data_IF_569225533721
#
_entry.id   IF_569225533721
#
_cell.length_a   1.000
_cell.length_b   1.000
_cell.length_c   1.000
_cell.angle_alpha   90.00
_cell.angle_beta   90.00
_cell.angle_gamma   90.00
#
_symmetry.space_group_name_H-M   'P 1'
#
loop_
_entity.id
_entity.type
_entity.pdbx_description
1 polymer ?
#
# COMPACT_ATOMS: atom_id res chain seq x y z
N UNK A 1 53.81 20.75 -19.54
CA UNK A 1 53.42 19.44 -20.73
C UNK A 1 53.30 18.55 -19.31
N UNK A 2 53.23 18.44 -18.28
CA UNK A 2 52.78 17.67 -16.95
C UNK A 2 51.63 17.67 -16.18
N UNK A 3 50.85 18.89 -16.24
CA UNK A 3 49.37 19.20 -15.64
C UNK A 3 47.94 18.91 -16.05
N UNK A 4 48.18 18.60 -17.67
CA UNK A 4 47.24 18.05 -18.83
C UNK A 4 46.74 16.27 -17.98
N UNK A 5 48.45 15.54 -17.88
CA UNK A 5 48.06 14.43 -17.25
C UNK A 5 47.08 13.77 -16.02
N UNK A 6 47.13 14.81 -15.31
CA UNK A 6 46.41 14.50 -14.51
C UNK A 6 44.59 14.15 -14.29
N UNK A 7 43.90 15.59 -14.80
CA UNK A 7 42.91 15.74 -14.91
C UNK A 7 42.10 13.97 -16.41
N UNK A 8 43.22 13.86 -17.11
CA UNK A 8 42.65 12.70 -17.86
C UNK A 8 42.45 11.58 -16.94
N UNK A 9 43.32 11.24 -15.97
CA UNK A 9 43.22 10.12 -15.06
C UNK A 9 41.92 10.33 -13.78
N UNK A 10 41.73 11.48 -13.72
CA UNK A 10 40.83 11.24 -12.84
C UNK A 10 39.29 10.88 -13.16
N UNK A 11 39.06 11.83 -14.49
CA UNK A 11 38.04 11.64 -15.16
C UNK A 11 37.63 10.35 -15.50
N UNK A 12 38.94 9.50 -16.39
CA UNK A 12 39.16 8.39 -16.47
C UNK A 12 38.70 7.22 -15.20
N UNK A 13 38.85 7.42 -14.23
CA UNK A 13 38.90 6.89 -12.91
C UNK A 13 37.71 6.79 -12.23
N UNK A 14 36.66 7.80 -12.21
CA UNK A 14 35.07 8.46 -12.31
C UNK A 14 34.26 7.43 -13.09
N UNK A 15 34.71 7.84 -14.65
CA UNK A 15 33.65 6.85 -15.53
C UNK A 15 34.05 6.04 -15.33
N UNK A 16 35.25 4.82 -14.58
CA UNK A 16 35.57 3.23 -14.72
C UNK A 16 34.45 3.20 -12.96
N UNK A 17 34.78 3.84 -12.22
CA UNK A 17 33.81 3.62 -10.83
C UNK A 17 32.40 3.50 -11.33
N UNK A 18 31.67 4.69 -12.14
CA UNK A 18 30.38 4.50 -12.25
C UNK A 18 30.11 3.69 -13.32
N UNK A 19 30.79 3.20 -13.83
CA UNK A 19 30.49 2.08 -14.68
C UNK A 19 30.23 0.58 -14.55
N UNK A 20 31.47 -0.06 -13.59
CA UNK A 20 31.71 -0.73 -12.80
C UNK A 20 30.04 -0.56 -11.62
N UNK A 21 30.06 0.60 -11.07
CA UNK A 21 28.97 0.39 -10.35
C UNK A 21 27.72 0.04 -10.99
N UNK A 22 27.33 0.70 -11.93
CA UNK A 22 26.37 0.51 -12.89
C UNK A 22 26.32 -1.20 -13.52
N UNK A 23 27.01 -2.10 -13.26
CA UNK A 23 27.93 -3.46 -13.95
C UNK A 23 26.96 -3.95 -12.57
N UNK A 24 27.58 -3.66 -11.37
CA UNK A 24 27.08 -4.01 -9.80
C UNK A 24 25.73 -4.27 -10.14
N UNK A 25 25.09 -2.39 -10.27
CA UNK A 25 23.60 -2.71 -10.12
C UNK A 25 22.69 -3.78 -10.97
N UNK A 26 22.73 -3.85 -12.45
CA UNK A 26 22.75 -4.14 -13.57
C UNK A 26 22.48 -6.21 -13.42
N UNK A 27 23.60 -6.25 -12.66
CA UNK A 27 23.91 -7.90 -12.52
C UNK A 27 23.23 -8.40 -11.20
N UNK A 28 22.54 -7.28 -10.13
CA UNK A 28 21.53 -7.22 -9.15
C UNK A 28 20.75 -7.77 -9.58
N UNK A 29 19.92 -6.79 -10.61
CA UNK A 29 18.64 -6.57 -10.90
C UNK A 29 18.05 -7.62 -11.91
N UNK A 30 19.81 -8.83 -12.39
CA UNK A 30 19.46 -10.15 -13.18
C UNK A 30 19.45 -11.33 -11.88
N UNK A 31 20.00 -10.77 -10.86
CA UNK A 31 19.74 -12.19 -10.23
C UNK A 31 19.23 -11.70 -8.97
N UNK A 32 17.83 -11.95 -8.98
CA UNK A 32 16.48 -11.96 -7.63
C UNK A 32 16.21 -13.09 -7.23
N UNK A 33 16.80 -14.27 -7.21
CA UNK A 33 16.81 -15.37 -6.43
C UNK A 33 17.40 -15.28 -5.71
N UNK A 34 16.57 -15.27 -4.56
CA UNK A 34 17.10 -15.01 -2.68
C UNK A 34 16.17 -16.01 -2.18
N UNK A 35 17.09 -17.15 -1.63
CA UNK A 35 16.43 -18.03 -1.00
C UNK A 35 16.14 -17.50 0.79
N UNK A 36 15.10 -17.93 1.40
CA UNK A 36 14.69 -17.16 2.45
C UNK A 36 15.52 -17.17 3.72
N UNK A 37 16.70 -17.82 3.61
CA UNK A 37 17.41 -18.27 4.33
C UNK A 37 18.56 -17.02 4.31
N UNK A 38 18.65 -15.97 3.45
CA UNK A 38 19.52 -14.93 3.48
C UNK A 38 18.38 -13.51 3.59
N UNK A 39 17.16 -14.08 4.27
CA UNK A 39 16.83 -12.84 5.31
C UNK A 39 16.49 -13.44 6.67
N UNK A 40 17.07 -12.63 7.29
CA UNK A 40 16.54 -13.13 8.50
C UNK A 40 15.68 -12.79 8.89
N UNK A 41 15.21 -13.65 10.33
CA UNK A 41 13.82 -13.55 10.67
C UNK A 41 13.88 -12.43 11.74
N UNK A 42 12.19 -11.99 11.88
CA UNK A 42 12.07 -10.05 12.25
C UNK A 42 12.59 -10.68 13.97
N UNK A 43 12.22 -11.95 14.53
CA UNK A 43 12.56 -11.71 15.79
C UNK A 43 14.39 -11.56 16.07
N UNK A 44 15.05 -11.47 15.40
CA UNK A 44 16.12 -11.63 15.66
C UNK A 44 16.55 -10.38 15.55
N UNK A 45 16.13 -9.14 14.68
CA UNK A 45 15.61 -7.76 15.00
C UNK A 45 15.39 -7.28 15.98
N UNK A 46 14.31 -8.05 16.54
CA UNK A 46 13.65 -7.06 17.91
C UNK A 46 14.87 -7.25 19.43
N UNK A 47 15.47 -8.47 19.51
CA UNK A 47 16.65 -8.54 20.55
C UNK A 47 17.36 -7.61 20.56
N UNK A 48 17.37 -6.17 18.80
CA UNK A 48 18.15 -4.90 19.14
C UNK A 48 17.32 -3.77 18.60
N UNK A 49 16.26 -4.06 17.97
CA UNK A 49 15.29 -3.06 17.61
C UNK A 49 13.21 -3.11 18.56
N UNK A 50 13.87 -3.66 19.62
CA UNK A 50 12.46 -4.01 19.91
C UNK A 50 11.26 -2.78 19.59
N UNK A 51 11.84 -1.62 20.17
CA UNK A 51 10.38 -0.09 19.69
C UNK A 51 10.24 -0.51 18.11
N UNK A 52 10.89 -0.52 17.06
CA UNK A 52 10.72 -0.80 15.93
C UNK A 52 9.75 -2.07 15.30
N UNK A 53 10.10 -3.83 16.04
CA UNK A 53 9.68 -4.40 15.96
C UNK A 53 8.08 -4.40 16.74
N UNK A 54 8.06 -3.73 17.72
CA UNK A 54 6.63 -3.99 18.17
C UNK A 54 5.45 -3.15 17.57
N UNK A 55 5.94 -1.95 16.65
CA UNK A 55 5.52 -1.12 15.51
C UNK A 55 5.24 -1.47 14.68
N UNK A 56 6.05 -2.40 13.83
CA UNK A 56 5.52 -2.99 12.94
C UNK A 56 4.82 -4.55 13.16
N UNK A 57 5.07 -5.70 13.72
CA UNK A 57 4.31 -6.49 14.74
C UNK A 57 2.51 -6.42 14.72
N UNK A 58 2.11 -5.12 14.70
CA UNK A 58 0.72 -4.91 14.72
C UNK A 58 0.15 -4.35 13.49
N UNK A 59 1.36 -3.59 12.70
CA UNK A 59 1.17 -3.69 11.38
C UNK A 59 0.63 -3.99 10.46
N UNK A 60 -0.15 -3.88 9.15
CA UNK A 60 -0.46 -4.18 7.86
C UNK A 60 0.59 -5.05 7.16
N UNK A 61 1.53 -4.50 7.12
CA UNK A 61 3.04 -5.11 6.67
C UNK A 61 3.33 -6.50 7.18
N UNK A 62 3.81 -6.32 8.66
CA UNK A 62 3.49 -7.70 9.06
C UNK A 62 2.64 -8.93 8.83
N UNK A 63 1.30 -8.82 8.19
CA UNK A 63 0.11 -9.20 8.36
C UNK A 63 -0.12 -9.21 6.39
N UNK A 64 0.70 -9.12 5.69
CA UNK A 64 0.43 -8.85 4.57
C UNK A 64 -0.20 -10.31 3.74
N UNK A 65 0.96 -11.21 4.26
CA UNK A 65 0.38 -12.27 3.67
C UNK A 65 -0.26 -12.77 4.49
N UNK A 66 -0.29 -13.22 5.95
CA UNK A 66 -1.66 -13.83 6.65
C UNK A 66 -2.32 -12.98 7.06
N UNK A 67 -2.93 -11.85 6.60
CA UNK A 67 -4.42 -11.25 6.30
C UNK A 67 -5.64 -12.13 5.67
N UNK A 68 -6.69 -12.26 6.47
CA UNK A 68 -7.86 -13.42 6.13
C UNK A 68 -8.06 -12.73 4.94
N UNK A 69 -8.65 -11.38 4.62
CA UNK A 69 -8.83 -10.59 3.45
C UNK A 69 -7.94 -11.37 2.41
N UNK A 70 -6.94 -11.08 2.60
CA UNK A 70 -6.00 -11.92 1.36
C UNK A 70 -5.08 -13.13 1.43
N UNK A 71 -5.80 -13.59 2.12
CA UNK A 71 -5.52 -15.58 2.46
C UNK A 71 -6.63 -15.62 1.12
N UNK A 72 -7.83 -15.15 1.45
CA UNK A 72 -9.34 -15.23 0.61
C UNK A 72 -9.08 -15.33 -1.04
N UNK A 73 -8.93 -13.51 -0.85
CA UNK A 73 -8.43 -13.28 -2.14
C UNK A 73 -7.84 -13.91 -3.16
N UNK A 74 -6.23 -14.32 -2.36
CA UNK A 74 -5.43 -15.61 -3.30
C UNK A 74 -6.13 -16.66 -3.68
N UNK A 75 -6.20 -17.34 -2.71
CA UNK A 75 -6.53 -18.22 -3.11
C UNK A 75 -8.10 -19.17 -3.41
N UNK A 76 -9.28 -18.26 -3.07
CA UNK A 76 -10.30 -18.52 -3.67
C UNK A 76 -10.26 -17.55 -4.89
N UNK A 77 -9.72 -16.21 -5.03
CA UNK A 77 -10.31 -15.70 -6.23
C UNK A 77 -9.14 -15.67 -7.45
N UNK A 78 -7.74 -15.20 -6.99
CA UNK A 78 -7.00 -15.00 -7.86
C UNK A 78 -6.61 -15.90 -8.45
N UNK A 79 -6.31 -16.95 -7.93
CA UNK A 79 -5.35 -18.29 -8.14
C UNK A 79 -6.25 -19.32 -8.95
N UNK A 80 -7.92 -19.23 -8.68
CA UNK A 80 -9.27 -20.00 -10.03
C UNK A 80 -8.74 -19.22 -11.25
N UNK A 81 -8.43 -17.88 -10.92
CA UNK A 81 -8.85 -16.66 -12.08
C UNK A 81 -7.74 -16.81 -12.94
N UNK A 82 -6.87 -17.83 -13.13
CA UNK A 82 -5.50 -17.84 -14.20
C UNK A 82 -5.68 -18.54 -15.11
N UNK A 83 -6.96 -19.55 -14.88
CA UNK A 83 -7.21 -19.95 -16.23
C UNK A 83 -8.50 -19.52 -17.02
N UNK A 84 -9.30 -18.41 -16.77
CA UNK A 84 -9.82 -17.09 -17.45
C UNK A 84 -9.58 -16.40 -18.86
N UNK A 85 -8.24 -16.36 -18.28
CA UNK A 85 -7.41 -15.82 -19.89
C UNK A 85 -6.13 -16.12 -19.57
N UNK A 86 -5.61 -15.59 -20.77
CA UNK A 86 -4.01 -15.59 -21.12
C UNK A 86 -3.46 -14.42 -20.25
N UNK A 87 -4.23 -13.47 -20.69
CA UNK A 87 -3.00 -12.38 -19.39
C UNK A 87 -3.31 -12.55 -17.97
N UNK A 88 -4.04 -13.48 -17.03
CA UNK A 88 -4.25 -13.65 -16.06
C UNK A 88 -3.17 -14.80 -15.79
N UNK A 89 -1.74 -15.49 -16.77
CA UNK A 89 -1.56 -16.69 -16.29
C UNK A 89 -0.63 -16.43 -14.71
N UNK A 90 -0.04 -15.43 -14.96
CA UNK A 90 1.22 -14.82 -13.81
C UNK A 90 0.41 -14.03 -12.81
N UNK A 91 -0.61 -14.17 -12.65
CA UNK A 91 -1.48 -12.61 -11.54
C UNK A 91 -0.88 -12.81 -9.88
N UNK A 92 -0.67 -14.22 -10.22
CA UNK A 92 -0.26 -14.63 -8.88
C UNK A 92 1.18 -14.07 -7.82
N UNK A 93 1.95 -13.97 -9.01
CA UNK A 93 3.63 -13.29 -8.81
C UNK A 93 3.15 -11.92 -8.31
N UNK A 94 2.56 -10.81 -8.61
CA UNK A 94 2.27 -10.02 -8.56
C UNK A 94 1.73 -9.70 -7.08
N UNK A 95 0.53 -10.75 -6.61
CA UNK A 95 -0.10 -10.45 -5.32
C UNK A 95 1.13 -11.13 -4.31
N UNK A 96 2.20 -12.03 -4.71
CA UNK A 96 2.88 -12.61 -3.70
C UNK A 96 4.45 -11.24 -3.81
N UNK A 97 4.29 -10.90 -5.01
CA UNK A 97 5.40 -9.89 -4.83
C UNK A 97 5.65 -8.69 -4.13
N UNK A 98 4.04 -8.08 -3.98
CA UNK A 98 4.01 -7.33 -2.64
C UNK A 98 3.90 -8.19 -1.12
N UNK A 99 2.72 -8.92 -1.32
CA UNK A 99 2.51 -9.43 0.00
C UNK A 99 2.97 -10.28 0.81
N UNK A 100 4.45 -10.73 0.17
CA UNK A 100 5.70 -12.09 0.60
C UNK A 100 6.74 -11.86 0.07
N UNK A 101 7.46 -10.86 -0.09
CA UNK A 101 8.66 -10.69 -0.65
C UNK A 101 9.76 -11.18 -0.29
N UNK A 102 9.51 -11.71 0.33
CA UNK A 102 10.64 -12.96 0.84
C UNK A 102 10.70 -14.44 0.13
N UNK A 103 9.40 -14.68 -0.36
CA UNK A 103 8.36 -16.06 -0.52
C UNK A 103 9.01 -15.57 -2.41
N UNK A 104 8.18 -14.72 -3.20
CA UNK A 104 8.47 -13.72 -4.10
C UNK A 104 9.79 -14.32 -4.94
N UNK A 105 10.96 -13.36 -3.96
CA UNK A 105 12.85 -13.94 -4.51
C UNK A 105 12.93 -14.99 -4.15
N UNK A 106 12.34 -16.03 -3.13
CA UNK A 106 12.56 -17.50 -3.17
C UNK A 106 12.33 -18.14 -4.37
N UNK A 107 11.10 -17.45 -5.14
CA UNK A 107 10.73 -18.31 -6.25
C UNK A 107 9.44 -19.70 -5.82
N UNK A 108 8.84 -18.84 -4.24
CA UNK A 108 7.22 -19.74 -3.99
C UNK A 108 6.42 -18.53 -4.14
N UNK A 109 6.16 -19.14 -5.38
CA UNK A 109 4.45 -17.80 -6.00
C UNK A 109 3.42 -18.51 -5.58
N UNK A 110 2.87 -19.78 -4.53
CA UNK A 110 2.39 -20.14 -4.32
C UNK A 110 2.26 -21.06 -3.02
N UNK A 111 3.04 -19.81 -1.87
CA UNK A 111 2.97 -20.63 -0.41
C UNK A 111 1.97 -21.11 0.38
N UNK A 112 2.70 -21.95 1.29
CA UNK A 112 1.05 -22.64 1.47
C UNK A 112 0.09 -21.82 2.33
N UNK A 113 -0.86 -21.96 2.28
CA UNK A 113 -1.88 -21.23 3.49
C UNK A 113 -1.90 -21.22 4.63
N UNK A 114 -2.18 -20.15 5.14
CA UNK A 114 -1.40 -19.89 6.54
C UNK A 114 -2.71 -20.60 7.47
N UNK A 115 -2.66 -21.62 8.37
CA UNK A 115 -3.47 -21.89 9.43
C UNK A 115 -4.00 -21.60 9.81
N UNK A 116 -3.06 -20.10 10.75
CA UNK A 116 -3.84 -19.36 11.67
C UNK A 116 -4.12 -17.71 11.01
N UNK A 117 -4.93 -17.46 9.83
CA UNK A 117 -5.26 -15.89 9.40
C UNK A 117 -4.88 -14.72 10.22
N UNK A 118 -4.19 -14.16 10.69
CA UNK A 118 -4.24 -12.50 11.33
C UNK A 118 -5.32 -12.13 10.76
N UNK A 119 -5.87 -11.41 12.04
CA UNK A 119 -7.01 -10.12 11.45
C UNK A 119 -7.52 -9.51 12.90
N UNK A 120 -7.54 -8.32 12.94
CA UNK A 120 -7.82 -7.51 14.20
C UNK A 120 -8.97 -7.98 15.20
N UNK A 121 -9.56 -9.12 14.89
CA UNK A 121 -10.49 -10.01 16.00
C UNK A 121 -9.59 -11.43 16.48
N UNK A 122 -8.61 -12.09 15.68
CA UNK A 122 -7.79 -13.21 15.71
C UNK A 122 -6.26 -12.06 15.68
N UNK A 123 -5.62 -11.88 16.51
CA UNK A 123 -3.88 -11.82 16.67
C UNK A 123 -3.38 -13.30 16.91
N UNK A 124 -2.29 -13.25 15.63
CA UNK A 124 -1.71 -14.87 15.72
C UNK A 124 -0.63 -14.24 16.27
N UNK A 125 -0.14 -14.74 17.89
CA UNK A 125 1.36 -14.56 18.74
C UNK A 125 2.27 -16.01 18.03
N UNK A 126 3.14 -15.70 17.36
CA UNK A 126 3.77 -17.10 16.81
C UNK A 126 5.51 -16.56 16.65
N UNK A 127 6.38 -17.43 16.12
CA UNK A 127 7.20 -17.17 15.23
C UNK A 127 7.03 -16.87 13.67
N UNK A 128 6.63 -16.17 13.03
CA UNK A 128 6.59 -15.69 11.60
C UNK A 128 7.87 -16.25 10.97
N UNK A 129 7.64 -17.14 9.87
CA UNK A 129 8.36 -17.82 8.97
C UNK A 129 8.29 -17.63 7.74
N UNK A 130 9.05 -18.11 6.81
CA UNK A 130 9.00 -17.98 5.35
C UNK A 130 7.93 -16.87 4.78
N UNK A 131 6.80 -17.30 4.19
CA UNK A 131 5.75 -16.42 3.65
C UNK A 131 5.16 -15.69 4.57
N UNK A 132 4.98 -16.54 6.03
CA UNK A 132 4.39 -15.55 7.00
C UNK A 132 4.96 -14.50 7.28
N UNK A 133 5.93 -14.04 7.35
CA UNK A 133 7.09 -12.72 7.24
C UNK A 133 6.39 -11.64 6.98
N UNK A 134 5.35 -11.93 5.81
CA UNK A 134 4.68 -10.44 4.95
C UNK A 134 6.02 -9.55 4.69
N UNK A 135 6.12 -8.29 4.86
CA UNK A 135 7.14 -7.56 4.30
C UNK A 135 7.90 -6.89 5.81
N UNK A 136 8.60 -7.19 6.01
CA UNK A 136 9.80 -7.02 6.87
C UNK A 136 10.94 -6.70 7.03
N UNK A 137 11.55 -6.55 8.29
CA UNK A 137 12.54 -5.83 8.40
C UNK A 137 14.14 -5.51 7.70
N UNK A 138 14.14 -6.80 7.54
CA UNK A 138 15.64 -7.53 6.12
C UNK A 138 15.22 -7.78 4.80
N UNK A 139 13.59 -7.44 4.86
CA UNK A 139 13.30 -7.28 3.32
C UNK A 139 13.69 -6.13 2.99
N UNK A 140 13.06 -5.23 3.79
CA UNK A 140 12.70 -3.25 3.07
C UNK A 140 14.55 -3.47 3.66
N UNK A 141 14.79 -3.52 4.59
CA UNK A 141 16.31 -2.68 4.56
C UNK A 141 17.31 -3.74 3.76
N UNK A 142 16.99 -4.31 2.84
CA UNK A 142 17.91 -4.65 1.75
C UNK A 142 17.69 -4.60 0.29
N UNK A 143 16.49 -3.93 0.32
CA UNK A 143 16.34 -2.74 -0.69
C UNK A 143 17.29 -2.05 -1.09
N UNK A 144 18.28 -2.12 -2.51
CA UNK A 144 18.99 -1.32 -2.80
C UNK A 144 18.88 -0.90 -4.00
N UNK A 145 17.88 -0.83 -4.79
CA UNK A 145 17.55 0.18 -5.87
C UNK A 145 16.30 -0.24 -6.38
N UNK A 146 15.44 0.43 -7.80
CA UNK A 146 14.42 -0.41 -8.19
C UNK A 146 15.19 -0.07 -9.47
N UNK A 147 14.22 -1.08 -10.64
CA UNK A 147 14.54 -1.60 -12.08
C UNK A 147 13.89 -0.17 -12.75
N UNK A 148 12.48 0.27 -12.42
CA UNK A 148 12.24 1.50 -12.68
C UNK A 148 12.34 2.49 -12.14
N UNK A 149 11.79 3.82 -12.54
CA UNK A 149 11.78 5.00 -12.05
C UNK A 149 10.50 6.13 -13.20
N UNK A 150 9.42 6.19 -11.78
CA UNK A 150 9.06 5.76 -10.72
C UNK A 150 8.93 3.91 -10.57
N UNK A 151 8.92 3.51 -9.44
CA UNK A 151 8.94 2.03 -9.40
C UNK A 151 7.22 1.86 -9.20
N UNK A 152 6.72 0.53 -9.55
CA UNK A 152 5.45 -0.02 -9.59
C UNK A 152 5.44 -1.82 -9.66
N UNK A 153 4.45 -2.52 -9.26
CA UNK A 153 4.58 -4.00 -9.24
C UNK A 153 6.22 -4.62 -8.84
N UNK A 154 5.97 -4.49 -7.43
CA UNK A 154 6.82 -5.42 -6.82
C UNK A 154 8.48 -5.04 -7.44
N UNK A 155 9.15 -3.72 -7.68
CA UNK A 155 9.89 -3.13 -8.60
C UNK A 155 11.43 -3.31 -7.94
N UNK A 156 11.26 -3.62 -6.52
CA UNK A 156 12.28 -3.56 -5.47
C UNK A 156 13.60 -4.42 -6.37
N UNK A 157 14.81 -4.33 -6.05
CA UNK A 157 15.90 -5.17 -6.07
C UNK A 157 16.36 -5.37 -4.57
N UNK A 158 16.47 -6.46 -4.31
CA UNK A 158 17.51 -6.87 -3.03
C UNK A 158 18.72 -7.52 -2.72
N UNK A 159 19.32 -6.79 -1.94
CA UNK A 159 21.14 -7.16 -2.31
C UNK A 159 21.34 -8.14 -1.27
N UNK A 160 20.13 -8.71 -0.99
CA UNK A 160 20.19 -10.03 -0.03
C UNK A 160 21.43 -11.05 -0.20
N UNK A 161 22.28 -11.45 0.17
CA UNK A 161 23.26 -12.89 -0.10
C UNK A 161 23.51 -14.00 1.77
N UNK A 162 23.79 -15.09 0.99
CA UNK A 162 24.00 -15.83 1.92
C UNK A 162 25.22 -14.70 3.10
N UNK A 163 26.66 -14.44 2.22
CA UNK A 163 27.26 -13.51 3.26
C UNK A 163 26.48 -12.45 3.69
N UNK A 164 27.65 -11.49 4.83
CA UNK A 164 26.92 -10.73 5.73
C UNK A 164 26.23 -9.45 4.41
N UNK A 165 24.98 -9.38 5.45
CA UNK A 165 23.83 -8.43 4.63
C UNK A 165 24.21 -7.09 5.16
N UNK A 166 24.66 -5.85 4.08
CA UNK A 166 24.25 -4.80 4.18
C UNK A 166 22.81 -4.31 4.36
N UNK A 167 22.71 -3.16 5.82
CA UNK A 167 21.24 -3.13 5.78
C UNK A 167 21.54 -1.49 5.51
N UNK A 168 20.32 -1.02 4.62
CA UNK A 168 20.16 0.42 3.93
C UNK A 168 19.16 0.93 4.60
N UNK A 169 19.78 1.91 5.46
CA UNK A 169 18.76 3.26 6.11
C UNK A 169 19.06 4.96 5.52
N UNK A 170 18.59 5.64 6.28
CA UNK A 170 18.22 6.87 6.06
C UNK A 170 19.34 7.63 7.47
N UNK A 171 20.08 6.85 8.25
CA UNK A 171 20.73 7.07 9.07
C UNK A 171 22.23 7.59 9.13
N UNK A 172 21.93 9.21 8.98
CA UNK A 172 24.06 9.51 8.98
C UNK A 172 24.84 8.33 9.61
N UNK A 173 26.00 7.87 9.43
CA UNK A 173 27.26 6.92 10.68
C UNK A 173 26.56 5.95 10.80
N UNK A 174 25.62 4.92 10.14
CA UNK A 174 24.79 3.97 10.57
C UNK A 174 26.09 2.97 11.32
N UNK A 175 25.99 2.15 12.15
CA UNK A 175 26.54 1.03 12.88
C UNK A 175 25.69 0.26 13.08
N UNK A 176 26.05 -1.31 13.30
CA UNK A 176 25.76 -2.77 14.00
C UNK A 176 27.13 -3.32 14.31
N UNK A 177 26.87 -4.23 15.66
CA UNK A 177 27.85 -5.27 15.65
C UNK A 177 27.17 -6.72 14.93
N UNK A 178 26.06 -6.78 14.68
CA UNK A 178 25.83 -7.68 14.06
C UNK A 178 25.73 -8.01 12.29
N UNK A 179 25.52 -7.15 11.93
CA UNK A 179 24.96 -6.69 10.40
C UNK A 179 25.67 -5.93 9.75
N UNK A 180 26.52 -5.41 8.13
CA UNK A 180 27.35 -4.47 7.59
C UNK A 180 26.16 -3.27 7.46
N UNK A 181 26.07 -1.89 7.26
CA UNK A 181 25.26 -0.77 7.32
C UNK A 181 25.71 0.34 6.43
N UNK A 182 24.98 0.85 5.47
CA UNK A 182 25.14 1.99 4.26
C UNK A 182 24.01 2.79 4.61
N UNK A 183 24.33 4.02 4.30
CA UNK A 183 23.44 5.51 4.09
C UNK A 183 22.38 5.08 2.53
N UNK A 184 21.65 5.11 2.22
CA UNK A 184 20.72 4.82 1.05
C UNK A 184 18.93 5.92 1.26
N UNK A 185 19.60 7.04 0.00
CA UNK A 185 18.94 7.85 -0.41
C UNK A 185 17.59 7.39 -0.29
N UNK A 186 17.02 6.36 -0.77
CA UNK A 186 15.88 5.79 -1.21
C UNK A 186 14.98 5.79 0.00
N UNK A 187 15.48 5.47 1.15
CA UNK A 187 14.69 5.50 2.28
C UNK A 187 13.86 6.94 2.60
N UNK A 188 14.39 8.07 1.87
CA UNK A 188 14.63 9.09 2.64
C UNK A 188 13.24 9.43 1.15
N UNK A 189 12.89 8.79 0.48
CA UNK A 189 12.14 9.13 -1.40
C UNK A 189 11.52 8.29 -1.09
N UNK A 190 9.80 8.61 -1.42
CA UNK A 190 8.05 7.76 -1.71
C UNK A 190 8.33 7.04 -2.68
N UNK A 191 9.41 6.75 -3.30
CA UNK A 191 9.65 5.32 -4.78
C UNK A 191 9.36 4.31 -3.90
N UNK A 192 10.62 4.36 -2.91
CA UNK A 192 10.40 3.27 -1.57
C UNK A 192 9.50 2.76 -1.41
N UNK A 193 8.20 3.16 -1.53
CA UNK A 193 6.61 3.06 -0.84
C UNK A 193 5.80 2.56 -2.20
N UNK A 194 6.28 3.23 -3.44
CA UNK A 194 5.57 2.91 -4.63
C UNK A 194 6.04 1.31 -5.13
N UNK A 195 7.16 1.00 -5.09
CA UNK A 195 7.07 -0.18 -5.34
C UNK A 195 6.30 -1.27 -5.00
N UNK A 196 5.68 -0.88 -4.07
CA UNK A 196 4.58 -1.80 -4.08
C UNK A 196 2.90 -0.86 -4.14
N UNK A 197 2.83 0.09 -3.68
CA UNK A 197 1.26 1.12 -3.59
C UNK A 197 1.52 1.85 -4.76
N UNK A 198 1.92 1.39 -5.94
CA UNK A 198 1.46 1.42 -7.09
C UNK A 198 1.18 0.27 -8.02
N UNK A 199 0.23 0.25 -8.52
CA UNK A 199 0.10 -1.40 -9.24
C UNK A 199 -0.75 -1.11 -10.49
N UNK A 200 0.00 -1.36 -11.15
CA UNK A 200 -0.41 -1.91 -13.08
C UNK A 200 -0.99 -3.63 -13.38
N UNK A 201 -2.55 -3.55 -12.98
CA UNK A 201 -2.79 -4.81 -13.22
C UNK A 201 -2.45 -5.10 -14.86
N UNK A 202 -3.00 -6.51 -15.34
CA UNK A 202 -2.32 -7.55 -16.54
C UNK A 202 -3.22 -7.05 -17.74
N UNK A 203 -3.66 -5.98 -17.80
CA UNK A 203 -4.70 -5.11 -18.57
C UNK A 203 -3.98 -3.46 -18.59
N UNK A 204 -2.86 -3.19 -17.73
CA UNK A 204 -2.59 -1.71 -18.21
C UNK A 204 -3.41 -0.86 -17.67
N UNK A 205 -4.30 -0.96 -16.26
CA UNK A 205 -5.10 -0.02 -15.57
C UNK A 205 -4.45 -0.17 -13.91
N UNK A 206 -4.12 1.38 -13.79
CA UNK A 206 -3.86 1.49 -12.49
C UNK A 206 -5.03 1.10 -11.47
N UNK A 207 -4.52 0.28 -11.08
CA UNK A 207 -5.85 -0.25 -10.17
C UNK A 207 -5.61 0.10 -8.10
N UNK A 208 -4.51 0.34 -8.17
CA UNK A 208 -3.80 1.13 -6.73
C UNK A 208 -3.01 2.25 -7.13
N UNK A 209 -3.18 3.23 -7.36
CA UNK A 209 -2.24 4.42 -7.87
C UNK A 209 -1.60 5.49 -7.08
N UNK A 210 -1.61 4.83 -5.38
CA UNK A 210 -1.61 5.55 -4.23
C UNK A 210 -0.06 7.10 -5.01
N UNK A 211 0.82 6.01 -5.18
CA UNK A 211 2.00 7.16 -5.53
C UNK A 211 1.35 8.14 -6.67
N UNK A 212 0.95 7.65 -7.58
CA UNK A 212 0.34 8.84 -8.67
C UNK A 212 -0.48 10.15 -8.31
N UNK A 213 -1.17 9.85 -7.17
CA UNK A 213 -2.34 10.29 -6.68
C UNK A 213 -1.51 11.68 -5.71
N UNK A 214 -0.23 11.25 -5.08
CA UNK A 214 0.42 11.84 -4.19
C UNK A 214 1.66 12.53 -5.67
N UNK A 215 1.82 12.28 -6.08
CA UNK A 215 2.63 13.07 -7.64
C UNK A 215 1.51 13.98 -7.94
N UNK A 216 0.39 14.01 -7.83
CA UNK A 216 -0.59 14.51 -8.32
C UNK A 216 -1.51 15.67 -7.44
N UNK A 217 -0.52 15.47 -6.11
CA UNK A 217 -1.13 16.52 -5.25
C UNK A 217 -0.14 17.61 -4.64
N UNK A 218 -0.85 18.31 -3.85
CA UNK A 218 0.29 19.42 -3.84
C UNK A 218 1.57 19.09 -2.86
N UNK A 219 1.87 17.80 -2.46
CA UNK A 219 2.31 17.38 -1.33
C UNK A 219 3.92 17.39 -2.02
N UNK A 220 4.50 16.72 -3.12
CA UNK A 220 5.79 16.81 -3.59
C UNK A 220 6.24 17.92 -3.95
N UNK A 221 5.72 19.08 -3.97
CA UNK A 221 6.28 20.02 -3.89
C UNK A 221 6.71 20.91 -2.45
N UNK A 222 5.65 20.37 -1.49
CA UNK A 222 6.52 20.72 -0.16
C UNK A 222 6.54 20.13 0.72
N UNK A 223 7.77 19.23 0.00
CA UNK A 223 8.48 18.19 0.22
C UNK A 223 8.29 17.07 1.04
N UNK A 224 6.94 16.99 1.49
CA UNK A 224 6.15 15.98 3.00
C UNK A 224 6.10 14.69 1.94
N UNK A 225 7.20 13.67 2.33
CA UNK A 225 6.91 12.28 1.34
C UNK A 225 5.84 11.33 2.55
N UNK A 226 5.97 10.07 2.09
CA UNK A 226 5.30 9.29 2.75
C UNK A 226 5.34 8.73 3.61
N UNK A 227 7.14 8.71 3.85
CA UNK A 227 7.42 8.77 5.34
C UNK A 227 7.54 9.62 6.76
N UNK A 228 7.28 10.87 5.82
CA UNK A 228 6.97 12.02 6.79
C UNK A 228 5.67 11.94 7.90
N UNK A 229 4.56 11.52 6.98
CA UNK A 229 3.00 10.42 7.98
C UNK A 229 3.03 9.09 8.25
N UNK A 230 3.74 7.98 7.66
CA UNK A 230 3.51 6.93 8.02
C UNK A 230 5.08 6.35 8.66
N UNK A 231 5.65 7.18 8.79
CA UNK A 231 6.87 6.69 9.10
C UNK A 231 7.72 8.06 10.33
N UNK A 232 6.64 8.67 10.99
CA UNK A 232 6.73 9.66 11.93
C UNK A 232 8.41 10.08 12.46
N UNK A 233 9.14 11.20 12.31
CA UNK A 233 9.90 11.49 13.18
C UNK A 233 10.39 11.35 14.65
N UNK A 234 11.01 10.06 14.91
CA UNK A 234 11.52 10.04 16.44
C UNK A 234 12.86 10.86 17.11
N UNK A 235 12.94 11.04 18.40
CA UNK A 235 14.19 11.18 18.99
C UNK A 235 14.61 9.45 19.87
N UNK A 236 15.53 9.36 19.87
CA UNK A 236 16.09 8.32 21.09
C UNK A 236 17.24 7.71 20.06
N UNK A 237 17.03 6.13 20.86
CA UNK A 237 18.09 5.41 19.97
C UNK A 237 17.05 4.17 19.14
N UNK A 238 17.92 4.35 17.37
CA UNK A 238 17.60 3.10 16.78
C UNK A 238 17.61 1.81 17.31
N UNK A 239 18.58 1.81 17.93
CA UNK A 239 18.50 0.14 18.19
C UNK A 239 19.10 -0.15 19.64
N UNK A 240 19.16 -1.09 20.43
CA UNK A 240 19.39 -1.17 21.57
C UNK A 240 21.06 -0.55 21.91
N UNK A 241 22.10 -0.76 20.68
CA UNK A 241 23.34 -0.37 21.20
C UNK A 241 23.57 0.39 20.19
N UNK A 242 22.80 1.19 19.93
CA UNK A 242 23.10 2.50 18.94
C UNK A 242 23.21 3.56 19.78
N UNK A 243 23.89 5.02 18.81
CA UNK A 243 23.78 6.32 18.92
C UNK A 243 22.76 6.78 19.52
N UNK A 244 22.48 7.58 20.49
CA UNK A 244 21.13 8.52 20.45
C UNK A 244 21.10 9.68 19.70
N UNK A 245 19.89 9.51 19.32
CA UNK A 245 19.85 10.84 18.20
C UNK A 245 18.69 11.64 17.93
N UNK A 246 18.52 12.58 17.54
CA UNK A 246 18.11 13.65 18.14
C UNK A 246 16.37 13.02 16.80
N UNK A 247 16.37 12.70 15.98
CA UNK A 247 15.77 12.12 14.62
C UNK A 247 16.31 10.30 13.94
N UNK A 248 15.34 9.85 14.31
CA UNK A 248 15.23 8.61 13.88
C UNK A 248 13.61 8.23 12.85
N UNK A 249 13.59 7.23 12.45
CA UNK A 249 12.08 6.96 11.87
C UNK A 249 11.39 5.65 12.43
N UNK A 250 9.90 6.27 12.97
CA UNK A 250 9.29 5.34 13.71
C UNK A 250 8.93 4.19 12.42
N UNK A 251 8.81 3.26 12.61
CA UNK A 251 7.65 2.06 12.27
C UNK A 251 6.77 1.90 12.06
N UNK A 252 5.44 2.87 12.48
CA UNK A 252 4.24 2.72 12.58
C UNK A 252 3.68 2.40 11.60
N UNK A 253 3.32 2.83 10.29
CA UNK A 253 3.23 2.09 9.20
C UNK A 253 1.66 2.13 9.46
N UNK A 254 1.05 3.61 9.78
CA UNK A 254 -0.50 3.45 9.69
C UNK A 254 -1.09 3.75 8.53
N UNK A 255 -3.23 3.29 8.49
CA UNK A 255 -3.40 3.56 7.85
C UNK A 255 -4.83 3.44 7.79
N UNK A 256 -5.75 2.57 7.85
CA UNK A 256 -7.23 2.54 7.63
C UNK A 256 -7.80 2.32 9.31
N UNK A 257 -6.82 2.38 10.18
CA UNK A 257 -7.34 2.49 11.84
C UNK A 257 -8.20 3.81 12.15
N UNK A 258 -9.36 3.86 13.65
CA UNK A 258 -9.82 4.92 13.32
C UNK A 258 -8.96 6.45 14.36
N UNK A 259 -7.88 6.11 14.66
CA UNK A 259 -7.21 7.52 14.67
C UNK A 259 -6.20 7.76 13.93
N UNK A 260 -5.95 7.37 12.86
CA UNK A 260 -5.15 7.72 11.77
C UNK A 260 -6.25 8.32 10.64
N UNK A 261 -7.89 7.80 10.88
CA UNK A 261 -8.24 8.36 9.50
C UNK A 261 -9.29 9.75 10.26
N UNK A 262 -9.78 9.45 11.47
CA UNK A 262 -10.15 10.67 12.30
C UNK A 262 -9.68 12.19 11.97
N UNK A 263 -10.65 12.79 11.04
CA UNK A 263 -9.90 14.32 10.44
C UNK A 263 -9.82 14.09 9.89
N UNK A 264 -9.22 13.00 8.22
CA UNK A 264 -8.82 13.13 7.02
C UNK A 264 -9.97 13.28 6.12
N UNK A 265 -11.29 13.62 6.81
CA UNK A 265 -12.37 14.69 5.73
C UNK A 265 -13.16 15.62 6.38
N UNK A 266 -12.96 16.74 5.83
CA UNK A 266 -14.65 17.89 6.70
C UNK A 266 -15.37 17.53 5.66
N UNK A 267 -16.32 17.18 6.32
CA UNK A 267 -17.94 17.38 5.59
C UNK A 267 -18.44 18.73 6.59
N UNK A 268 -19.07 19.38 5.27
CA UNK A 268 -19.99 21.03 5.69
C UNK A 268 -21.20 21.14 5.33
N UNK A 269 -22.58 20.87 5.82
CA UNK A 269 -23.94 21.44 5.58
C UNK A 269 -24.32 22.64 5.49
N UNK A 270 -24.13 23.36 3.99
CA UNK A 270 -24.14 24.27 3.76
C UNK A 270 -25.94 24.46 3.39
N UNK A 271 -26.90 26.00 4.45
CA UNK A 271 -28.14 25.92 4.45
C UNK A 271 -28.18 27.45 4.74
N UNK A 272 -29.34 27.94 3.84
CA UNK A 272 -29.04 29.51 3.65
C UNK A 272 -29.88 30.21 5.21
N UNK A 273 -30.29 29.38 6.36
CA UNK A 273 -30.98 29.89 7.03
C UNK A 273 -30.81 28.62 8.35
N UNK A 274 -31.05 28.95 9.55
CA UNK A 274 -31.26 27.61 10.84
C UNK A 274 -32.20 27.64 11.39
N UNK A 275 -33.57 28.02 10.79
CA UNK A 275 -34.52 27.37 11.41
C UNK A 275 -36.07 27.59 9.73
N UNK A 276 -36.49 26.57 10.12
CA UNK A 276 -37.76 25.89 9.14
C UNK A 276 -38.77 25.53 9.49
N UNK A 277 -39.78 25.77 8.73
CA UNK A 277 -41.30 25.43 9.29
C UNK A 277 -41.74 23.94 8.94
N UNK A 278 -42.73 23.47 9.67
CA UNK A 278 -43.21 22.07 9.38
C UNK A 278 -43.58 22.19 8.02
N UNK A 279 -43.29 21.00 7.35
CA UNK A 279 -43.89 20.61 5.74
C UNK A 279 -43.04 21.74 4.49
N UNK A 280 -42.16 22.67 5.35
CA UNK A 280 -41.33 23.27 4.13
C UNK A 280 -40.22 22.42 3.50
N UNK A 281 -40.11 22.52 2.21
CA UNK A 281 -38.91 22.09 1.23
C UNK A 281 -37.69 22.95 1.93
N UNK A 282 -36.48 22.47 2.33
CA UNK A 282 -35.12 22.98 2.73
C UNK A 282 -34.28 22.03 0.60
N UNK A 283 -33.79 23.50 0.50
CA UNK A 283 -32.71 22.82 -0.47
C UNK A 283 -31.48 23.27 0.63
N UNK A 284 -30.34 22.64 0.53
CA UNK A 284 -29.09 22.54 1.19
C UNK A 284 -27.86 22.15 0.51
N UNK A 285 -26.63 22.45 0.35
CA UNK A 285 -25.34 21.60 -0.12
C UNK A 285 -24.72 20.99 0.88
N UNK A 286 -23.85 19.61 0.34
CA UNK A 286 -23.20 19.27 1.40
C UNK A 286 -21.43 19.10 0.86
N UNK A 287 -20.64 19.74 1.58
CA UNK A 287 -19.50 19.97 0.47
C UNK A 287 -19.00 18.89 1.57
N UNK A 288 -17.79 17.80 0.89
CA UNK A 288 -17.06 17.04 1.26
C UNK A 288 -15.75 16.89 0.64
N UNK A 289 -14.61 17.36 1.36
CA UNK A 289 -13.35 17.55 1.10
C UNK A 289 -12.12 16.56 1.87
N UNK A 290 -11.61 15.82 1.46
CA UNK A 290 -10.35 15.52 2.12
C UNK A 290 -9.12 16.17 2.67
N UNK A 291 -8.53 16.11 3.88
CA UNK A 291 -8.29 17.24 4.32
C UNK A 291 -6.67 16.61 4.73
N UNK A 292 -5.53 16.84 4.15
CA UNK A 292 -4.41 16.72 3.84
C UNK A 292 -3.85 15.43 4.11
N UNK A 293 -4.21 14.49 3.71
CA UNK A 293 -3.98 12.94 3.38
C UNK A 293 -2.96 13.07 2.33
N UNK A 294 -2.59 13.74 1.16
CA UNK A 294 -1.71 13.40 0.35
C UNK A 294 -1.35 12.94 -1.04
N UNK A 295 -2.90 12.53 -0.80
CA UNK A 295 -2.97 11.16 -1.71
C UNK A 295 -4.46 10.89 -1.70
N UNK A 296 -5.46 10.83 -2.71
CA UNK A 296 -7.28 10.57 -2.28
C UNK A 296 -7.64 10.15 -1.10
N UNK A 297 -8.50 10.11 -1.03
CA UNK A 297 -8.97 9.70 0.48
C UNK A 297 -10.53 8.70 -0.08
N UNK A 298 -10.74 7.64 0.48
CA UNK A 298 -9.71 6.64 0.09
C UNK A 298 -8.81 6.31 -1.11
N UNK A 299 -7.43 5.66 -0.46
CA UNK A 299 -7.11 5.38 -1.66
C UNK A 299 -6.16 3.87 -1.33
N UNK A 300 -5.89 3.32 -2.54
CA UNK A 300 -5.09 1.85 -2.87
C UNK A 300 -6.25 0.78 -2.92
N UNK A 301 -6.06 -0.29 -2.54
CA UNK A 301 -7.35 -1.26 -2.76
C UNK A 301 -9.15 -0.57 -2.42
N UNK A 302 -9.74 -1.04 -3.33
CA UNK A 302 -10.77 -0.15 -3.38
C UNK A 302 -11.86 -1.80 -3.30
N UNK A 303 -11.44 -3.03 -3.38
CA UNK A 303 -11.78 -3.58 -2.52
C UNK A 303 -12.21 -4.28 -1.67
N UNK A 304 -11.08 -3.01 -0.20
CA UNK A 304 -11.19 -3.34 1.02
C UNK A 304 -11.62 -2.23 1.80
N UNK A 305 -11.90 -1.17 1.06
CA UNK A 305 -11.89 0.28 1.57
C UNK A 305 -13.20 0.91 1.13
N UNK A 306 -14.26 1.07 1.40
CA UNK A 306 -15.28 2.39 1.16
C UNK A 306 -15.10 3.32 2.48
N UNK A 307 -15.21 4.50 1.97
CA UNK A 307 -15.80 5.75 2.53
C UNK A 307 -17.01 6.41 1.94
N UNK A 308 -18.17 6.46 2.47
CA UNK A 308 -19.59 6.75 2.66
C UNK A 308 -19.84 8.04 3.30
N UNK A 309 -20.18 8.73 2.54
CA UNK A 309 -21.37 9.87 3.09
C UNK A 309 -22.55 9.39 3.46
N UNK A 310 -23.22 9.43 5.13
CA UNK A 310 -24.46 9.04 5.25
C UNK A 310 -25.37 10.72 5.43
N UNK A 311 -26.47 11.10 4.61
CA UNK A 311 -27.34 11.71 5.20
C UNK A 311 -28.49 11.56 6.21
N UNK A 312 -28.65 12.34 7.29
CA UNK A 312 -29.78 12.01 8.07
C UNK A 312 -30.46 13.07 8.58
N UNK A 313 -31.80 13.20 9.01
CA UNK A 313 -32.58 13.82 9.46
C UNK A 313 -32.58 13.42 11.18
N UNK A 314 -31.99 14.10 12.06
CA UNK A 314 -32.03 13.58 13.63
C UNK A 314 -32.80 14.55 14.93
N UNK A 315 -33.45 13.60 15.41
CA UNK A 315 -34.62 14.46 16.23
C UNK A 315 -32.67 15.30 17.79
N UNK A 316 -33.56 16.05 18.56
CA UNK A 316 -32.73 16.71 19.74
C UNK A 316 -32.16 15.55 20.48
N UNK A 317 -32.65 14.16 20.62
CA UNK A 317 -32.03 13.24 20.98
C UNK A 317 -30.79 12.53 20.36
N UNK A 318 -30.43 13.02 18.94
CA UNK A 318 -29.59 11.97 17.92
C UNK A 318 -30.29 10.96 17.87
N UNK A 319 -31.81 10.53 17.82
CA UNK A 319 -32.30 10.04 16.97
C UNK A 319 -32.83 9.97 15.41
N UNK A 320 -32.15 9.20 14.56
CA UNK A 320 -32.57 9.39 13.45
C UNK A 320 -33.67 9.15 12.85
N UNK A 321 -34.40 10.35 12.22
CA UNK A 321 -35.76 10.28 12.16
C UNK A 321 -36.11 9.88 10.52
N UNK A 322 -34.96 10.38 9.65
CA UNK A 322 -35.35 9.82 8.16
C UNK A 322 -34.15 9.67 7.59
N UNK A 323 -33.56 9.26 6.88
CA UNK A 323 -32.25 8.48 5.99
C UNK A 323 -32.54 9.38 4.89
N UNK A 324 -31.52 10.33 4.00
CA UNK A 324 -31.60 11.40 3.34
C UNK A 324 -30.80 10.56 1.96
N UNK A 325 -31.40 9.82 0.86
CA UNK A 325 -30.70 9.14 -0.26
C UNK A 325 -29.94 10.42 -1.26
N UNK A 326 -28.99 9.54 -1.79
CA UNK A 326 -28.44 10.50 -2.78
C UNK A 326 -29.34 10.53 -3.89
N UNK A 327 -29.37 11.34 -4.86
CA UNK A 327 -30.47 11.58 -6.11
C UNK A 327 -29.32 11.00 -6.97
N UNK A 328 -29.68 10.26 -8.16
CA UNK A 328 -28.49 9.67 -9.04
C UNK A 328 -28.63 10.88 -9.88
N UNK A 329 -27.61 11.00 -10.65
CA UNK A 329 -27.03 12.09 -11.29
C UNK A 329 -27.47 11.23 -13.13
N UNK A 330 -28.53 11.80 -13.45
CA UNK A 330 -29.18 11.37 -14.72
C UNK A 330 -28.30 11.45 -15.85
N UNK A 331 -27.27 12.50 -15.67
CA UNK A 331 -26.15 13.02 -16.91
C UNK A 331 -24.90 11.98 -16.75
N UNK A 332 -24.78 11.64 -15.61
CA UNK A 332 -23.68 10.02 -15.74
C UNK A 332 -24.10 9.37 -15.43
N UNK A 333 -23.87 7.71 -15.99
CA UNK A 333 -24.36 6.53 -16.47
C UNK A 333 -23.57 5.91 -15.55
N UNK A 334 -22.58 6.26 -15.09
CA UNK A 334 -22.01 5.42 -13.71
C UNK A 334 -22.03 5.64 -12.60
N UNK A 335 -23.31 6.67 -12.18
CA UNK A 335 -23.07 8.05 -11.18
C UNK A 335 -23.67 6.58 -9.88
N UNK A 336 -24.54 5.46 -10.90
CA UNK A 336 -25.24 4.36 -9.64
C UNK A 336 -23.97 3.34 -8.84
N UNK A 337 -23.17 3.63 -9.40
CA UNK A 337 -21.77 2.58 -8.82
C UNK A 337 -21.31 3.77 -7.30
N UNK A 338 -21.58 5.04 -7.30
CA UNK A 338 -21.10 5.86 -6.13
C UNK A 338 -22.08 5.96 -5.48
N UNK A 339 -23.50 5.22 -5.45
CA UNK A 339 -24.09 5.46 -4.43
C UNK A 339 -24.74 4.39 -3.95
N UNK A 340 -24.94 3.86 -2.55
CA UNK A 340 -24.76 2.36 -2.08
C UNK A 340 -25.85 1.61 -2.77
N UNK A 341 -25.59 0.46 -2.76
CA UNK A 341 -26.45 -0.97 -3.24
C UNK A 341 -26.48 -2.12 -2.68
N UNK A 342 -27.21 -2.54 -1.89
CA UNK A 342 -27.37 -4.05 -1.66
C UNK A 342 -27.29 -4.85 -2.90
N UNK A 343 -28.04 -4.64 -3.74
CA UNK A 343 -28.41 -5.23 -5.27
C UNK A 343 -27.59 -6.56 -5.03
N UNK A 344 -27.81 -8.16 -5.02
CA UNK A 344 -26.94 -8.94 -4.55
C UNK A 344 -26.65 -9.54 -6.11
N UNK A 345 -25.75 -8.59 -6.57
CA UNK A 345 -24.92 -9.01 -7.65
C UNK A 345 -23.37 -9.75 -7.78
N UNK A 346 -23.82 -10.95 -8.38
CA UNK A 346 -21.92 -11.34 -8.51
C UNK A 346 -21.60 -9.89 -9.58
N UNK A 347 -20.56 -9.56 -9.05
CA UNK A 347 -19.83 -8.67 -10.26
C UNK A 347 -19.32 -9.76 -11.43
N UNK A 348 -19.68 -9.65 -11.97
CA UNK A 348 -19.97 -10.50 -13.30
C UNK A 348 -18.41 -11.15 -13.45
N UNK A 349 -17.67 -10.77 -12.96
CA UNK A 349 -16.09 -11.35 -12.58
C UNK A 349 -15.73 -12.50 -11.62
N UNK A 350 -16.65 -12.04 -10.58
CA UNK A 350 -16.47 -12.90 -9.53
C UNK A 350 -17.51 -13.62 -9.61
N UNK A 351 -19.00 -13.83 -9.80
CA UNK A 351 -19.61 -15.14 -10.25
C UNK A 351 -19.48 -15.95 -10.62
N UNK A 352 -18.32 -15.80 -11.89
CA UNK A 352 -17.53 -17.23 -12.33
C UNK A 352 -16.84 -17.78 -10.91
N UNK A 353 -16.53 -17.31 -10.22
CA UNK A 353 -15.53 -17.75 -8.83
C UNK A 353 -16.38 -17.86 -7.76
N UNK A 354 -17.30 -17.25 -7.18
CA UNK A 354 -18.19 -16.84 -5.91
C UNK A 354 -19.57 -16.81 -6.21
N UNK A 355 -20.11 -17.11 -5.12
CA UNK A 355 -22.33 -17.00 -5.11
C UNK A 355 -21.64 -15.06 -4.95
N UNK A 356 -22.82 -14.67 -5.73
CA UNK A 356 -23.15 -13.40 -5.48
C UNK A 356 -23.49 -13.09 -4.01
N UNK A 357 -22.74 -11.50 -3.37
CA UNK A 357 -22.50 -11.10 -2.32
C UNK A 357 -23.68 -9.86 -2.67
N UNK A 358 -24.09 -9.35 -1.54
CA UNK A 358 -24.28 -7.76 -1.67
C UNK A 358 -23.27 -6.64 -1.51
N UNK A 359 -23.44 -5.50 -2.90
CA UNK A 359 -22.86 -4.86 -3.52
C UNK A 359 -21.57 -4.34 -1.94
N UNK A 360 -22.27 -3.66 -1.52
CA UNK A 360 -21.61 -2.61 -0.23
C UNK A 360 -22.01 -3.14 0.99
N UNK A 361 -23.22 -4.46 1.33
CA UNK A 361 -23.13 -4.37 2.75
C UNK A 361 -23.58 -2.98 3.57
N UNK A 362 -23.98 -1.77 3.13
CA UNK A 362 -24.21 -0.28 3.61
C UNK A 362 -25.49 0.06 3.44
N UNK A 363 -25.99 0.56 4.49
CA UNK A 363 -27.33 1.50 3.97
C UNK A 363 -27.37 1.81 2.82
N UNK A 364 -28.69 1.57 1.91
CA UNK A 364 -29.46 1.92 0.64
C UNK A 364 -29.19 3.35 0.39
N UNK A 365 -28.62 4.22 -0.56
CA UNK A 365 -28.69 5.57 -0.89
C UNK A 365 -27.62 6.63 -0.29
N UNK A 366 -27.03 6.01 0.61
CA UNK A 366 -25.51 6.44 0.88
C UNK A 366 -24.08 7.18 -0.26
N UNK A 367 -24.06 8.17 -0.44
CA UNK A 367 -23.00 8.83 -1.40
C UNK A 367 -21.26 7.58 -1.03
N UNK A 368 -20.89 6.89 -2.18
CA UNK A 368 -19.48 6.10 -1.94
C UNK A 368 -18.63 7.12 -2.25
N UNK A 369 -16.98 6.81 -1.78
CA UNK A 369 -15.90 7.66 -2.26
C UNK A 369 -15.14 6.36 -2.70
N UNK A 370 -15.34 5.97 -3.91
CA UNK A 370 -13.95 5.11 -4.55
C UNK A 370 -13.88 5.39 -5.49
N UNK A 371 -12.51 4.60 -6.32
CA UNK A 371 -12.30 4.15 -7.69
C UNK A 371 -13.40 2.86 -8.41
N UNK A 372 -14.10 3.26 -9.38
CA UNK A 372 -14.99 2.69 -9.76
C UNK A 372 -14.35 1.84 -11.39
N UNK A 373 -14.44 0.51 -11.58
CA UNK A 373 -13.69 -0.46 -12.65
C UNK A 373 -14.77 -1.53 -13.34
N UNK A 374 -14.72 -1.34 -14.23
CA UNK A 374 -15.19 -2.37 -15.27
C UNK A 374 -14.34 -3.58 -15.65
N UNK A 375 -14.70 -4.79 -16.11
CA UNK A 375 -14.02 -5.56 -16.59
C UNK A 375 -14.29 -5.62 -18.13
N UNK A 376 -13.76 -6.95 -18.33
CA UNK A 376 -13.53 -7.23 -20.33
C UNK A 376 -14.97 -7.77 -20.55
N UNK A 377 -16.35 -7.80 -19.63
CA UNK A 377 -17.59 -7.79 -20.19
C UNK A 377 -18.03 -6.14 -20.12
N UNK A 378 -17.73 -4.96 -19.63
CA UNK A 378 -18.19 -3.93 -19.40
C UNK A 378 -19.00 -3.93 -18.35
N UNK A 379 -18.86 -4.63 -17.46
CA UNK A 379 -19.37 -4.52 -16.09
C UNK A 379 -18.67 -4.53 -15.05
N UNK A 380 -19.44 -3.96 -13.84
CA UNK A 380 -18.89 -3.21 -12.65
C UNK A 380 -18.09 -4.70 -11.86
N UNK A 381 -16.66 -4.33 -11.34
CA UNK A 381 -16.14 -5.31 -10.65
C UNK A 381 -15.22 -4.89 -9.50
N UNK A 382 -14.87 -5.31 -8.64
CA UNK A 382 -13.76 -5.30 -7.35
C UNK A 382 -12.90 -6.47 -7.66
N UNK A 383 -12.52 -7.23 -8.44
CA UNK A 383 -11.63 -7.69 -9.01
C UNK A 383 -10.26 -6.72 -9.42
N UNK A 384 -9.66 -6.05 -9.01
CA UNK A 384 -8.95 -5.18 -9.32
C UNK A 384 -7.63 -5.92 -10.89
N UNK A 385 -7.79 -7.16 -10.24
CA UNK A 385 -6.93 -7.58 -11.72
C UNK A 385 -7.97 -8.11 -12.81
N UNK A 386 -8.76 -8.07 -12.49
CA UNK A 386 -9.94 -8.20 -13.86
C UNK A 386 -10.33 -7.07 -14.47
N UNK A 387 -9.96 -6.15 -14.23
CA UNK A 387 -9.92 -4.33 -14.47
C UNK A 387 -9.69 -4.20 -15.77
N UNK A 388 -10.49 -3.57 -16.80
CA UNK A 388 -10.24 -3.73 -18.07
C UNK A 388 -9.87 -1.70 -18.57
N UNK A 389 -10.55 -0.97 -17.62
CA UNK A 389 -11.35 0.05 -17.22
C UNK A 389 -11.14 0.82 -15.92
N UNK A 390 -11.26 1.97 -16.01
CA UNK A 390 -11.53 2.94 -14.45
C UNK A 390 -12.75 3.79 -15.30
N UNK A 391 -13.80 3.84 -14.39
CA UNK A 391 -14.79 5.17 -14.40
C UNK A 391 -15.19 6.17 -13.82
#
# INVERSE_FOLDING_TARGET
>A
MQKIFICCILMLLSGTLSSQETAILKAQAKNQNKPYHYFENPQVCAGCHWDKFDRWNVSQHSKAFTGDFFQKQFYELVLPSESLSPELKDVKDGCIGCHSPSAFLAGEMVPEKSYETDNYWKKTDGYKTRADRGIFCDFCHTISHFRNEPPFNHDYVSAATEAVDTKFGDLEFPWSPHHETATSEIFEDPMMCSSCHNELNPYDVWVKATFTEYEESPYPFKAIVCQTCHMPTMGGKPAKMGITRPHNSDHWLGGGFSEFVEGAATVTINLDRSEFKKGEEVNFTVDVQAVATGHKFPTGSTEERDVWLRLSLVDKSGRELLHIPIPQNPGDPYDKYFITSNEVVAYPSHSKLSQPIPRDALPEGDRLYHSAFLDSEGEFTYAQWLCTKEI
#
